data_IF_076431582886
#
_entry.id   IF_076431582886
#
_cell.length_a   1.000
_cell.length_b   1.000
_cell.length_c   1.000
_cell.angle_alpha   90.00
_cell.angle_beta   90.00
_cell.angle_gamma   90.00
#
_symmetry.space_group_name_H-M   'P 1'
#
loop_
_entity.id
_entity.type
_entity.pdbx_description
1 polymer ?
#
# COMPACT_ATOMS: atom_id res chain seq x y z
N UNK A 1 23.19 20.19 -1.24
CA UNK A 1 23.23 18.84 -1.40
C UNK A 1 21.52 19.36 -2.29
N UNK A 2 21.01 19.09 -3.59
CA UNK A 2 19.66 19.83 -4.13
C UNK A 2 19.40 18.19 -4.11
N UNK A 3 18.20 18.00 -3.16
CA UNK A 3 17.65 16.62 -3.28
C UNK A 3 16.93 16.84 -4.67
N UNK A 4 17.30 15.48 -5.40
CA UNK A 4 16.62 15.42 -6.70
C UNK A 4 15.17 14.67 -6.87
N UNK A 5 14.00 15.51 -6.08
CA UNK A 5 12.74 14.67 -5.83
C UNK A 5 12.51 13.72 -6.85
N UNK A 6 11.99 12.78 -6.90
CA UNK A 6 11.72 12.27 -8.10
C UNK A 6 10.35 12.75 -8.93
N UNK A 7 10.15 12.68 -10.51
CA UNK A 7 9.42 13.40 -10.76
C UNK A 7 7.77 12.74 -10.08
N UNK A 8 6.84 13.43 -10.25
CA UNK A 8 5.28 13.13 -9.50
C UNK A 8 4.47 12.02 -10.38
N UNK A 9 5.01 11.66 -11.91
CA UNK A 9 4.37 10.89 -12.26
C UNK A 9 4.85 9.19 -12.17
N UNK A 10 6.31 9.31 -12.11
CA UNK A 10 7.17 8.20 -11.61
C UNK A 10 6.72 7.69 -9.79
N UNK A 11 6.43 8.41 -9.14
CA UNK A 11 5.64 8.59 -8.07
C UNK A 11 4.55 7.59 -8.17
N UNK A 12 3.71 8.06 -8.49
CA UNK A 12 2.19 8.07 -9.14
C UNK A 12 2.04 6.73 -9.92
N UNK A 13 3.35 6.11 -10.77
CA UNK A 13 3.60 4.88 -11.75
C UNK A 13 3.91 4.19 -10.67
N UNK A 14 5.10 4.68 -9.75
CA UNK A 14 5.42 3.13 -8.76
C UNK A 14 3.88 3.03 -8.27
N UNK A 15 3.48 3.62 -7.38
CA UNK A 15 2.26 3.52 -6.18
C UNK A 15 1.28 2.84 -6.76
N UNK A 16 0.82 2.82 -8.39
CA UNK A 16 -0.34 1.93 -9.20
C UNK A 16 0.25 0.85 -9.32
N UNK A 17 1.42 0.43 -9.36
CA UNK A 17 2.07 -0.26 -9.20
C UNK A 17 1.91 -1.56 -8.38
N UNK A 18 2.11 -0.76 -7.28
CA UNK A 18 1.94 -1.56 -5.67
C UNK A 18 1.14 -1.67 -5.29
N UNK A 19 -0.32 -1.25 -5.43
CA UNK A 19 -1.14 -1.37 -5.32
C UNK A 19 -1.92 -2.61 -6.37
N UNK A 20 -1.70 -2.67 -7.33
CA UNK A 20 -1.81 -3.86 -8.56
C UNK A 20 -1.17 -5.15 -7.70
N UNK A 21 0.03 -4.83 -7.38
CA UNK A 21 1.00 -6.13 -6.23
C UNK A 21 -0.17 -6.85 -5.70
N UNK A 22 -0.78 -5.81 -4.58
CA UNK A 22 -1.42 -5.77 -3.47
C UNK A 22 -2.58 -6.72 -3.45
N UNK A 23 -2.90 -6.30 -4.90
CA UNK A 23 -4.27 -6.79 -5.14
C UNK A 23 -4.62 -8.01 -5.91
N UNK A 24 -3.46 -8.40 -6.77
CA UNK A 24 -2.74 -9.58 -7.17
C UNK A 24 -2.42 -10.68 -6.16
N UNK A 25 -1.71 -10.88 -5.11
CA UNK A 25 -1.04 -11.41 -4.30
C UNK A 25 -2.52 -11.67 -3.48
N UNK A 26 -3.53 -11.05 -3.30
CA UNK A 26 -4.83 -11.33 -2.61
C UNK A 26 -5.94 -11.86 -3.08
N UNK A 27 -5.59 -11.86 -4.43
CA UNK A 27 -6.55 -12.36 -5.69
C UNK A 27 -5.85 -14.16 -5.79
N UNK A 28 -4.62 -14.24 -5.85
CA UNK A 28 -3.93 -15.77 -5.87
C UNK A 28 -3.83 -16.61 -4.47
N UNK A 29 -4.43 -17.64 -5.10
CA UNK A 29 -3.81 -18.36 -3.67
C UNK A 29 -2.11 -18.49 -3.85
N UNK A 30 -0.98 -18.60 -2.95
CA UNK A 30 0.50 -18.55 -3.25
C UNK A 30 1.22 -19.42 -4.03
N UNK A 31 1.31 -18.79 -5.26
CA UNK A 31 2.30 -19.64 -6.10
C UNK A 31 3.49 -18.52 -6.35
N UNK A 32 4.85 -18.36 -5.78
CA UNK A 32 6.07 -17.63 -6.31
C UNK A 32 6.47 -17.94 -7.25
N UNK A 33 6.44 -17.12 -8.66
CA UNK A 33 7.83 -16.77 -9.17
C UNK A 33 7.21 -15.53 -9.89
N UNK A 34 7.51 -14.13 -10.09
CA UNK A 34 8.33 -14.27 -11.24
C UNK A 34 8.91 -12.82 -11.19
N UNK A 35 10.64 -12.64 -11.40
CA UNK A 35 11.26 -11.03 -11.38
C UNK A 35 11.30 -11.12 -12.66
N UNK A 36 10.82 -9.22 -12.74
CA UNK A 36 11.06 -8.43 -13.62
C UNK A 36 12.33 -7.31 -13.35
N UNK A 37 13.25 -7.56 -14.04
CA UNK A 37 14.69 -6.46 -14.38
C UNK A 37 13.73 -5.05 -15.07
N UNK A 38 14.14 -3.89 -14.42
CA UNK A 38 13.88 -2.95 -15.10
C UNK A 38 15.12 -1.78 -15.41
N UNK A 39 15.12 -1.63 -16.60
CA UNK A 39 16.73 -0.54 -17.07
C UNK A 39 16.20 0.71 -16.81
N UNK A 40 16.46 1.63 -16.53
CA UNK A 40 16.79 3.20 -16.69
C UNK A 40 16.94 3.61 -17.88
N UNK A 41 16.41 4.40 -18.60
CA UNK A 41 16.70 5.20 -19.53
C UNK A 41 16.83 6.38 -19.28
N UNK A 42 18.01 7.94 -19.74
CA UNK A 42 18.36 8.88 -19.41
C UNK A 42 17.88 10.18 -20.33
N UNK A 43 17.94 11.47 -19.66
CA UNK A 43 17.55 12.55 -20.37
C UNK A 43 17.53 13.76 -18.65
N UNK A 44 18.43 14.48 -19.14
CA UNK A 44 18.75 15.86 -18.99
C UNK A 44 17.48 16.70 -19.65
N UNK A 45 17.28 17.97 -19.18
CA UNK A 45 18.68 19.00 -18.80
C UNK A 45 18.04 20.03 -17.45
N UNK A 46 19.02 20.73 -16.85
CA UNK A 46 18.16 22.09 -15.94
C UNK A 46 18.18 23.60 -16.89
N UNK A 47 17.01 24.08 -16.14
CA UNK A 47 17.42 25.28 -16.24
C UNK A 47 16.82 26.75 -15.42
N UNK A 48 18.27 27.20 -14.37
CA UNK A 48 17.66 28.45 -13.88
C UNK A 48 17.66 29.73 -13.85
N UNK A 49 16.49 30.62 -13.85
CA UNK A 49 16.72 31.87 -14.53
C UNK A 49 15.46 32.37 -13.31
N UNK A 50 16.74 33.59 -13.07
CA UNK A 50 16.03 34.81 -11.95
C UNK A 50 15.27 35.62 -12.74
N UNK A 51 14.57 36.37 -12.29
CA UNK A 51 13.91 37.90 -13.30
C UNK A 51 13.33 38.69 -11.78
N UNK A 52 13.89 39.60 -12.03
CA UNK A 52 13.30 40.93 -11.16
C UNK A 52 12.09 41.98 -11.15
N UNK A 53 11.01 42.07 -10.51
CA UNK A 53 10.08 42.14 -10.60
C UNK A 53 9.51 43.94 -10.96
N UNK A 54 9.64 44.54 -12.01
CA UNK A 54 9.20 45.55 -12.33
C UNK A 54 7.87 45.55 -13.09
N UNK A 55 6.47 46.34 -12.29
CA UNK A 55 5.30 46.55 -13.03
C UNK A 55 5.13 47.70 -13.90
N UNK A 56 5.55 46.50 -15.19
CA UNK A 56 5.27 47.31 -16.88
C UNK A 56 5.08 46.34 -17.55
N UNK A 57 4.09 45.90 -17.88
CA UNK A 57 3.39 44.93 -19.02
C UNK A 57 3.33 43.60 -18.61
N UNK A 58 1.77 43.32 -18.57
CA UNK A 58 1.28 41.86 -17.92
C UNK A 58 2.02 40.92 -18.42
N UNK A 59 1.78 41.31 -20.10
CA UNK A 59 2.33 40.66 -21.14
C UNK A 59 3.84 39.57 -21.09
N UNK A 60 4.58 40.35 -20.43
CA UNK A 60 6.38 39.80 -19.97
C UNK A 60 5.82 38.92 -19.15
N UNK A 61 4.97 38.56 -18.08
CA UNK A 61 4.89 37.85 -17.23
C UNK A 61 3.71 36.10 -17.28
N UNK A 62 2.92 36.32 -18.35
CA UNK A 62 1.82 35.57 -18.66
C UNK A 62 3.11 34.29 -19.75
N UNK A 63 2.84 32.85 -19.55
CA UNK A 63 3.18 32.08 -20.02
C UNK A 63 2.36 31.84 -21.42
N UNK A 64 2.64 31.13 -22.75
CA UNK A 64 1.95 30.94 -23.74
C UNK A 64 0.95 30.28 -23.35
N UNK A 65 -0.79 29.84 -24.32
CA UNK A 65 -1.39 29.68 -23.61
C UNK A 65 -1.27 28.06 -23.94
N UNK A 66 -0.74 27.84 -25.26
CA UNK A 66 -0.35 26.61 -25.47
C UNK A 66 0.80 25.80 -23.91
N UNK A 67 1.39 26.48 -23.46
CA UNK A 67 1.83 25.93 -22.61
C UNK A 67 0.75 25.65 -21.00
N UNK A 68 0.42 26.39 -21.22
CA UNK A 68 -0.73 26.34 -19.89
C UNK A 68 -1.80 24.89 -20.16
N UNK A 69 -2.56 25.43 -21.41
CA UNK A 69 -2.77 24.02 -21.74
C UNK A 69 -2.41 22.65 -21.88
N UNK A 70 -1.32 22.33 -22.37
CA UNK A 70 -0.43 20.95 -22.14
C UNK A 70 -0.29 20.66 -20.67
N UNK A 71 -0.11 21.60 -19.73
CA UNK A 71 0.14 21.74 -18.50
C UNK A 71 -1.03 21.06 -17.67
N UNK A 72 -1.84 21.76 -18.23
CA UNK A 72 -3.22 21.48 -17.58
C UNK A 72 -4.10 19.99 -17.86
N UNK A 73 -3.58 19.77 -19.14
CA UNK A 73 -3.88 18.15 -19.97
C UNK A 73 -3.01 17.16 -18.85
N UNK A 74 -1.92 17.37 -18.61
CA UNK A 74 -1.28 16.59 -18.06
C UNK A 74 -1.96 16.34 -16.19
N UNK A 75 -1.72 17.36 -15.92
CA UNK A 75 -2.13 17.57 -14.59
C UNK A 75 -3.63 16.95 -14.21
N UNK A 76 -4.70 17.42 -15.22
CA UNK A 76 -5.75 16.87 -14.96
C UNK A 76 -5.96 15.24 -15.46
N UNK A 77 -5.21 14.58 -16.18
CA UNK A 77 -4.59 13.14 -16.28
C UNK A 77 -4.40 12.81 -14.85
N UNK A 78 -3.62 13.33 -14.19
CA UNK A 78 -2.86 12.78 -12.79
C UNK A 78 -4.18 13.05 -11.81
N UNK A 79 -4.74 13.71 -11.64
CA UNK A 79 -5.73 14.11 -10.78
C UNK A 79 -6.51 12.66 -11.03
N UNK A 80 -7.20 12.32 -12.08
CA UNK A 80 -8.18 11.13 -12.61
C UNK A 80 -7.26 9.79 -11.78
N UNK A 81 -6.17 9.63 -12.18
CA UNK A 81 -5.35 8.55 -11.77
C UNK A 81 -5.39 8.27 -10.25
N UNK A 82 -4.97 9.25 -9.74
CA UNK A 82 -4.80 9.60 -8.38
C UNK A 82 -6.06 9.22 -7.34
N UNK A 83 -7.56 9.72 -7.60
CA UNK A 83 -8.84 9.34 -7.70
C UNK A 83 -9.35 7.62 -7.65
N UNK A 84 -9.06 7.29 -8.99
CA UNK A 84 -9.12 5.52 -9.36
C UNK A 84 -8.12 5.19 -8.24
N UNK A 85 -6.88 5.44 -7.71
CA UNK A 85 -5.83 5.45 -6.88
C UNK A 85 -6.54 4.87 -5.46
N UNK A 86 -7.03 5.87 -5.12
CA UNK A 86 -7.91 6.20 -3.58
C UNK A 86 -9.26 5.45 -4.02
N UNK A 87 -10.02 5.06 -4.95
CA UNK A 87 -11.03 4.78 -4.23
C UNK A 87 -10.52 2.52 -4.68
N UNK A 88 -9.38 2.54 -5.21
CA UNK A 88 -9.21 1.23 -5.32
C UNK A 88 -8.23 0.68 -3.50
N UNK A 89 -7.59 1.58 -3.04
CA UNK A 89 -7.02 1.57 -1.85
C UNK A 89 -7.98 1.28 -0.47
N UNK A 90 -9.39 2.95 -0.95
CA UNK A 90 -10.26 2.36 0.26
C UNK A 90 -10.63 0.94 0.17
N UNK A 91 -10.91 0.41 -0.81
CA UNK A 91 -11.72 -0.96 -1.33
C UNK A 91 -10.89 -2.15 -0.77
N UNK A 92 -9.09 -2.03 -0.63
CA UNK A 92 -8.35 -2.80 -0.42
C UNK A 92 -8.36 -2.87 1.44
N UNK A 93 -8.10 -1.59 1.52
CA UNK A 93 -8.48 -1.08 3.69
C UNK A 93 -9.85 -1.87 4.01
N UNK A 94 -11.05 -1.63 3.77
CA UNK A 94 -12.32 -1.78 4.41
C UNK A 94 -12.12 -3.75 4.00
N UNK A 95 -11.63 -4.38 3.15
CA UNK A 95 -11.79 -5.55 2.85
C UNK A 95 -10.69 -6.38 3.60
N UNK A 96 -9.43 -5.19 4.23
CA UNK A 96 -8.42 -5.97 5.11
C UNK A 96 -9.13 -5.90 6.14
N UNK A 97 -9.75 -4.85 6.91
CA UNK A 97 -10.39 -5.25 8.26
C UNK A 97 -11.65 -6.62 8.12
N UNK A 98 -12.35 -5.89 7.30
CA UNK A 98 -13.21 -7.43 7.57
C UNK A 98 -12.59 -8.59 7.49
N UNK A 99 -11.12 -9.13 7.32
CA UNK A 99 -10.21 -10.40 7.35
C UNK A 99 -9.98 -10.22 8.58
N UNK A 100 -9.47 -9.07 9.33
CA UNK A 100 -8.81 -9.00 10.36
C UNK A 100 -9.87 -9.70 11.62
N UNK A 101 -11.20 -9.13 11.56
CA UNK A 101 -12.48 -9.24 12.23
C UNK A 101 -12.44 -10.94 12.40
N UNK A 102 -12.78 -11.17 11.04
CA UNK A 102 -12.65 -12.75 10.60
C UNK A 102 -11.84 -13.35 11.60
N UNK A 103 -10.26 -13.25 11.49
CA UNK A 103 -9.42 -14.25 12.08
C UNK A 103 -9.36 -13.47 13.38
N UNK A 104 -9.43 -12.92 14.40
CA UNK A 104 -9.50 -12.35 15.81
C UNK A 104 -10.89 -13.52 16.08
N UNK A 105 -11.87 -13.48 15.31
CA UNK A 105 -13.43 -14.36 15.68
C UNK A 105 -13.27 -16.06 15.47
N UNK A 106 -11.80 -16.25 14.49
CA UNK A 106 -11.66 -17.45 14.71
C UNK A 106 -10.73 -17.90 16.26
N UNK A 107 -9.88 -16.94 15.99
CA UNK A 107 -8.86 -17.32 17.54
C UNK A 107 -9.98 -17.37 18.22
N UNK A 108 -10.77 -16.66 19.38
CA UNK A 108 -11.24 -16.52 20.13
C UNK A 108 -12.61 -18.08 20.05
N UNK A 109 -12.85 -17.97 18.59
CA UNK A 109 -14.08 -19.39 19.07
C UNK A 109 -13.16 -20.88 18.63
N UNK A 110 -11.99 -20.93 18.60
CA UNK A 110 -11.25 -22.04 18.64
C UNK A 110 -11.25 -22.95 19.76
N UNK A 111 -11.95 -24.21 19.33
CA UNK A 111 -12.10 -24.71 20.58
C UNK A 111 -11.51 -25.89 21.81
N UNK A 112 -11.21 -25.73 22.65
CA UNK A 112 -9.85 -26.15 23.49
C UNK A 112 -10.01 -27.63 23.37
N UNK A 113 -10.39 -28.21 22.73
CA UNK A 113 -10.47 -29.59 22.94
C UNK A 113 -9.63 -30.54 23.42
N UNK A 114 -8.50 -30.42 23.16
CA UNK A 114 -7.22 -30.89 23.85
C UNK A 114 -6.91 -30.43 25.24
N UNK A 115 -7.17 -29.32 25.84
CA UNK A 115 -7.18 -29.06 27.25
C UNK A 115 -7.91 -29.38 27.93
N UNK A 116 -9.19 -29.66 27.53
CA UNK A 116 -9.66 -30.04 28.53
C UNK A 116 -9.87 -31.95 29.10
N UNK A 117 -9.11 -32.87 28.22
CA UNK A 117 -9.10 -34.00 28.04
C UNK A 117 -7.73 -34.04 28.76
N UNK A 118 -6.68 -33.47 28.20
CA UNK A 118 -4.99 -33.59 29.64
C UNK A 118 -5.82 -33.29 30.62
N UNK A 119 -6.57 -31.79 31.39
CA UNK A 119 -6.32 -31.36 32.30
C UNK A 119 -7.47 -32.46 33.70
N UNK A 120 -8.22 -33.44 32.67
CA UNK A 120 -8.98 -34.57 33.12
C UNK A 120 -8.02 -35.41 33.61
N UNK A 121 -7.49 -36.19 32.66
CA UNK A 121 -6.31 -37.34 32.99
C UNK A 121 -5.68 -36.69 33.89
N UNK A 122 -4.91 -35.20 33.96
CA UNK A 122 -4.12 -35.33 35.41
C UNK A 122 -4.66 -35.03 36.69
N UNK A 123 -5.77 -35.18 36.85
CA UNK A 123 -6.69 -35.24 37.66
C UNK A 123 -7.23 -36.85 37.89
N UNK A 124 -7.04 -37.46 37.37
CA UNK A 124 -7.60 -39.23 37.25
C UNK A 124 -6.12 -39.39 37.95
N UNK A 125 -5.28 -38.95 37.28
CA UNK A 125 -3.76 -39.70 37.54
C UNK A 125 -3.78 -39.12 39.41
N UNK A 126 -3.84 -37.67 39.95
CA UNK A 126 -3.79 -37.23 41.22
C UNK A 126 -4.32 -38.38 41.93
N UNK A 127 -5.69 -38.66 41.99
CA UNK A 127 -6.32 -39.45 42.96
C UNK A 127 -5.99 -40.96 42.81
N UNK A 128 -5.37 -41.15 42.38
CA UNK A 128 -4.72 -43.39 42.56
C UNK A 128 -3.80 -43.00 43.15
N UNK A 129 -3.08 -42.37 43.83
CA UNK A 129 -1.76 -42.42 44.77
C UNK A 129 -2.36 -42.10 46.57
N UNK A 130 -3.41 -41.93 46.63
CA UNK A 130 -3.86 -41.87 47.85
C UNK A 130 -4.39 -43.24 48.75
N UNK A 131 -4.41 -44.02 48.01
CA UNK A 131 -4.85 -45.52 48.25
C UNK A 131 -3.94 -47.00 48.40
N UNK A 132 -2.64 -46.40 49.43
CA UNK A 132 -1.80 -47.66 49.48
C UNK A 132 -0.92 -47.28 50.42
N UNK A 133 -1.47 -46.90 52.15
CA UNK A 133 -0.63 -47.48 53.22
C UNK A 133 -1.44 -48.57 54.06
N UNK A 134 -0.87 -49.39 54.78
CA UNK A 134 -1.09 -50.57 54.73
C UNK A 134 -0.46 -50.44 56.37
#
# INVERSE_FOLDING_TARGET
>A
MATTEEPILSRIDRLDNMLRQLEEIRGCNPSPKSSCASTPTSGSDGHVSSVDFSPKSLEKHCRPIENVMMETEVKGTMIERLNHMEDRMLKLEEECEAKREKEEKKIVNSPKKGLKHFVKQCMIARGKHTNKEA
#
